data_IF_132240006863
#
_entry.id   IF_132240006863
#
_cell.length_a   1.000
_cell.length_b   1.000
_cell.length_c   1.000
_cell.angle_alpha   90.00
_cell.angle_beta   90.00
_cell.angle_gamma   90.00
#
_symmetry.space_group_name_H-M   'P 1'
#
loop_
_entity.id
_entity.type
_entity.pdbx_description
1 polymer ?
#
# COMPACT_ATOMS: atom_id res chain seq x y z
N UNK A 1 -11.61 -33.78 -61.89
CA UNK A 1 -11.69 -35.15 -60.77
C UNK A 1 -11.28 -34.01 -60.04
N UNK A 2 -11.14 -34.24 -58.55
CA UNK A 2 -11.07 -34.18 -56.95
C UNK A 2 -9.64 -33.23 -57.39
N UNK A 3 -10.00 -32.09 -56.53
CA UNK A 3 -9.70 -31.76 -54.99
C UNK A 3 -8.50 -31.33 -55.07
N UNK A 4 -7.55 -30.33 -54.73
CA UNK A 4 -6.89 -30.40 -53.71
C UNK A 4 -7.12 -28.74 -53.06
N UNK A 5 -7.80 -28.20 -51.63
CA UNK A 5 -7.87 -27.07 -51.25
C UNK A 5 -6.64 -27.05 -50.48
N UNK A 6 -5.61 -26.04 -51.03
CA UNK A 6 -4.22 -26.06 -49.90
C UNK A 6 -4.62 -24.45 -48.76
N UNK A 7 -5.69 -24.41 -48.21
CA UNK A 7 -5.44 -23.67 -47.34
C UNK A 7 -4.36 -23.38 -46.21
N UNK A 8 -3.55 -22.60 -46.48
CA UNK A 8 -2.44 -21.90 -45.45
C UNK A 8 -3.35 -21.99 -44.04
N UNK A 9 -3.94 -22.41 -43.23
CA UNK A 9 -3.78 -21.87 -41.94
C UNK A 9 -2.68 -21.80 -41.23
N UNK A 10 -1.90 -20.60 -41.24
CA UNK A 10 -1.09 -19.92 -40.95
C UNK A 10 -2.00 -20.10 -38.98
N UNK A 11 -1.72 -21.22 -38.40
CA UNK A 11 -1.88 -20.77 -36.74
C UNK A 11 -0.65 -20.73 -36.18
N UNK A 12 -0.26 -19.02 -36.08
CA UNK A 12 0.29 -18.46 -35.58
C UNK A 12 -0.40 -18.76 -33.87
N UNK A 13 0.52 -20.10 -33.47
CA UNK A 13 0.19 -19.94 -32.00
C UNK A 13 1.37 -19.37 -31.50
N UNK A 14 0.11 -17.75 -31.16
CA UNK A 14 1.46 -16.70 -30.37
C UNK A 14 0.93 -18.00 -28.90
N UNK A 15 1.84 -18.34 -28.80
CA UNK A 15 1.90 -19.17 -27.27
C UNK A 15 2.33 -17.31 -26.34
N UNK A 16 1.50 -16.92 -26.25
CA UNK A 16 0.87 -16.21 -25.20
C UNK A 16 1.46 -17.34 -23.81
N UNK A 17 2.88 -16.80 -23.40
CA UNK A 17 3.38 -17.57 -22.26
C UNK A 17 2.53 -16.67 -20.92
N UNK A 18 1.26 -17.12 -20.91
CA UNK A 18 0.66 -16.99 -19.46
C UNK A 18 1.99 -17.43 -18.48
N UNK A 19 2.48 -16.30 -18.23
CA UNK A 19 3.18 -16.31 -16.88
C UNK A 19 2.49 -16.08 -16.48
N UNK A 20 1.74 -17.42 -15.38
CA UNK A 20 0.48 -17.37 -14.34
C UNK A 20 1.45 -16.59 -13.38
N UNK A 21 1.15 -15.71 -13.13
CA UNK A 21 1.06 -14.84 -11.67
C UNK A 21 1.65 -15.94 -11.01
N UNK A 22 2.83 -15.76 -9.99
CA UNK A 22 2.95 -16.41 -8.78
C UNK A 22 2.06 -16.54 -7.64
N UNK A 23 0.94 -16.89 -7.77
CA UNK A 23 -0.24 -16.85 -6.95
C UNK A 23 0.30 -17.16 -5.42
N UNK A 24 0.01 -17.05 -4.35
CA UNK A 24 0.51 -17.23 -3.37
C UNK A 24 -0.51 -18.78 -2.48
N UNK A 25 -0.30 -19.75 -2.22
CA UNK A 25 -0.86 -20.52 -1.87
C UNK A 25 -2.17 -20.11 -0.59
N UNK A 26 -3.16 -20.94 -0.30
CA UNK A 26 -4.48 -20.75 0.21
C UNK A 26 -3.68 -20.25 1.47
N UNK A 27 -2.95 -21.01 1.98
CA UNK A 27 -2.36 -20.82 3.37
C UNK A 27 -1.71 -19.32 3.62
N UNK A 28 -0.63 -19.06 2.47
CA UNK A 28 -0.06 -17.95 2.40
C UNK A 28 -0.74 -16.36 2.30
N UNK A 29 -2.03 -16.62 1.52
CA UNK A 29 -2.49 -15.70 1.19
C UNK A 29 -3.33 -15.09 2.53
N UNK A 30 -3.78 -16.65 3.50
CA UNK A 30 -4.56 -16.39 4.75
C UNK A 30 -4.00 -15.17 5.70
N UNK A 31 -2.41 -15.48 5.58
CA UNK A 31 -1.52 -14.93 6.75
C UNK A 31 -1.37 -13.63 5.91
N UNK A 32 -1.42 -13.05 4.69
CA UNK A 32 -1.32 -11.65 4.63
C UNK A 32 -2.52 -10.45 4.80
N UNK A 33 -4.04 -11.57 4.40
CA UNK A 33 -5.04 -10.68 5.20
C UNK A 33 -5.02 -11.00 6.54
N UNK A 34 -4.77 -12.22 7.35
CA UNK A 34 -4.46 -11.85 9.22
C UNK A 34 -3.47 -10.36 8.99
N UNK A 35 -2.55 -10.37 8.26
CA UNK A 35 -1.91 -9.41 8.27
C UNK A 35 -2.14 -8.32 8.48
N UNK A 36 -3.41 -7.91 7.07
CA UNK A 36 -4.17 -6.55 6.92
C UNK A 36 -4.76 -6.65 7.91
N UNK A 37 -5.66 -7.37 8.45
CA UNK A 37 -6.37 -7.11 9.62
C UNK A 37 -5.66 -7.04 10.83
N UNK A 38 -4.65 -7.49 10.97
CA UNK A 38 -4.19 -6.78 11.87
C UNK A 38 -3.68 -5.77 12.11
N UNK A 39 -3.22 -5.22 11.14
CA UNK A 39 -2.88 -3.70 10.80
C UNK A 39 -4.55 -2.89 11.35
N UNK A 40 -5.26 -2.73 11.07
CA UNK A 40 -6.72 -2.41 11.16
C UNK A 40 -6.78 -2.11 12.41
N UNK A 41 -6.96 -3.57 13.58
CA UNK A 41 -6.88 -3.62 15.19
C UNK A 41 -5.53 -1.92 15.50
N UNK A 42 -4.34 -2.36 14.98
CA UNK A 42 -3.83 -1.54 15.21
C UNK A 42 -4.15 -0.22 15.72
N UNK A 43 -4.84 0.48 14.51
CA UNK A 43 -5.72 1.59 14.78
C UNK A 43 -6.23 2.17 16.35
N UNK A 44 -7.07 1.12 16.89
CA UNK A 44 -7.49 1.43 18.25
C UNK A 44 -6.18 1.33 19.19
N UNK A 45 -5.53 0.98 19.18
CA UNK A 45 -4.24 1.21 19.87
C UNK A 45 -3.62 2.53 20.36
N UNK A 46 -2.85 3.18 21.65
CA UNK A 46 -1.67 4.37 21.35
C UNK A 46 -0.81 3.78 20.14
N UNK A 47 -0.09 4.31 19.76
CA UNK A 47 1.14 4.67 18.87
C UNK A 47 1.96 3.93 19.36
N UNK A 48 2.30 4.24 20.69
CA UNK A 48 3.63 3.11 21.35
C UNK A 48 2.99 1.93 21.60
N UNK A 49 1.97 1.32 22.17
CA UNK A 49 1.21 0.13 21.95
C UNK A 49 1.23 -0.68 20.55
N UNK A 50 1.05 0.20 19.55
CA UNK A 50 1.26 -0.17 18.28
C UNK A 50 2.71 -0.87 17.92
N UNK A 51 3.72 0.22 18.45
CA UNK A 51 5.50 -0.66 18.16
C UNK A 51 5.35 -2.00 18.81
N UNK A 52 4.58 -1.58 20.86
CA UNK A 52 4.84 -3.34 20.91
C UNK A 52 4.25 -4.71 20.68
N UNK A 53 3.00 -4.18 20.02
CA UNK A 53 2.18 -5.15 19.14
C UNK A 53 2.92 -5.94 18.01
N UNK A 54 3.26 -4.78 17.16
CA UNK A 54 4.31 -5.35 16.27
C UNK A 54 5.14 -6.24 16.10
N UNK A 55 6.19 -5.64 17.29
CA UNK A 55 7.47 -6.33 17.82
C UNK A 55 6.93 -7.67 18.25
N UNK A 56 5.83 -7.72 19.22
CA UNK A 56 5.34 -9.56 19.76
C UNK A 56 4.59 -9.95 18.73
N UNK A 57 4.14 -9.32 17.47
CA UNK A 57 3.50 -9.96 16.26
C UNK A 57 4.57 -10.86 15.60
N UNK A 58 5.59 -9.83 15.05
CA UNK A 58 6.87 -10.15 14.59
C UNK A 58 7.32 -11.54 15.04
N UNK A 59 7.95 -11.59 16.52
CA UNK A 59 8.29 -12.26 16.76
C UNK A 59 7.25 -13.38 16.67
N UNK A 60 6.00 -13.85 17.10
CA UNK A 60 4.99 -15.11 17.42
C UNK A 60 5.07 -15.12 15.85
N UNK A 61 5.18 -14.10 14.75
CA UNK A 61 5.29 -15.07 13.13
C UNK A 61 6.63 -15.41 12.74
N UNK A 62 7.79 -14.99 13.50
CA UNK A 62 9.16 -15.93 13.28
C UNK A 62 9.40 -17.33 14.39
N UNK A 63 8.67 -16.97 15.48
CA UNK A 63 8.71 -17.90 16.15
C UNK A 63 7.59 -19.64 15.64
N UNK A 64 7.04 -19.51 15.26
CA UNK A 64 5.56 -19.94 14.68
C UNK A 64 6.30 -21.07 13.67
N UNK A 65 6.18 -22.59 13.97
CA UNK A 65 6.31 -23.43 13.39
C UNK A 65 6.01 -23.66 12.17
N UNK A 66 4.77 -22.64 11.73
CA UNK A 66 3.82 -22.77 10.64
C UNK A 66 5.06 -21.95 9.56
N UNK A 67 5.81 -21.33 10.38
CA UNK A 67 6.27 -20.26 9.26
C UNK A 67 6.95 -21.20 8.14
N UNK A 68 7.68 -22.08 8.48
CA UNK A 68 8.38 -23.28 7.73
C UNK A 68 7.68 -23.36 6.31
N UNK A 69 6.30 -23.40 6.52
CA UNK A 69 5.58 -23.78 5.59
C UNK A 69 5.17 -22.43 4.26
N UNK A 70 5.71 -21.20 5.06
CA UNK A 70 5.63 -19.87 3.97
C UNK A 70 7.05 -19.99 3.14
N UNK A 71 6.72 -19.36 2.25
CA UNK A 71 8.17 -19.09 1.40
C UNK A 71 8.81 -17.77 1.93
N UNK A 72 9.99 -17.49 1.36
CA UNK A 72 10.83 -16.37 1.80
C UNK A 72 10.17 -14.68 1.23
N UNK A 73 9.27 -15.13 0.38
CA UNK A 73 9.06 -14.08 -0.33
C UNK A 73 7.62 -13.49 0.80
N UNK A 74 6.23 -14.81 1.29
CA UNK A 74 5.44 -14.39 2.22
C UNK A 74 6.13 -13.47 3.04
N UNK A 75 6.94 -14.06 3.58
CA UNK A 75 7.99 -13.70 4.99
C UNK A 75 8.41 -12.41 4.63
N UNK A 76 9.00 -12.02 3.29
CA UNK A 76 9.39 -10.59 3.26
C UNK A 76 7.86 -9.41 3.18
N UNK A 77 7.08 -10.05 2.51
CA UNK A 77 5.94 -9.28 2.18
C UNK A 77 5.47 -8.79 3.60
N UNK A 78 5.13 -9.47 4.56
CA UNK A 78 4.78 -9.34 5.98
C UNK A 78 5.77 -8.36 7.13
N UNK A 79 7.26 -8.67 6.78
CA UNK A 79 8.07 -7.78 6.88
C UNK A 79 7.49 -6.26 6.61
N UNK A 80 7.58 -6.27 5.36
CA UNK A 80 7.36 -4.69 4.47
C UNK A 80 6.43 -3.77 5.24
N UNK A 81 4.87 -4.83 5.87
CA UNK A 81 3.68 -4.26 5.95
C UNK A 81 4.56 -3.98 7.52
N UNK A 82 4.60 -5.38 8.20
CA UNK A 82 5.44 -4.41 9.85
C UNK A 82 5.85 -3.23 9.82
N UNK A 83 7.17 -2.99 8.95
CA UNK A 83 8.13 -2.12 9.47
C UNK A 83 7.25 -0.91 8.57
N UNK A 84 6.14 -0.63 7.70
CA UNK A 84 5.39 0.38 7.73
C UNK A 84 4.66 0.62 8.98
N UNK A 85 3.55 -0.31 9.64
CA UNK A 85 3.25 -0.19 10.79
C UNK A 85 4.07 0.69 11.94
N UNK A 86 4.88 -0.03 12.03
CA UNK A 86 5.86 0.33 13.23
C UNK A 86 6.41 1.87 12.30
N UNK A 87 7.08 2.44 11.12
CA UNK A 87 7.38 3.73 10.89
C UNK A 87 6.01 4.71 11.02
N UNK A 88 4.86 4.29 10.57
CA UNK A 88 3.82 4.79 11.08
C UNK A 88 3.07 5.68 12.41
N UNK A 89 3.45 4.80 13.23
CA UNK A 89 3.31 4.65 15.05
C UNK A 89 4.22 6.01 14.75
N UNK A 90 5.78 5.41 14.67
CA UNK A 90 6.92 6.15 15.16
C UNK A 90 6.81 8.18 14.49
N UNK A 91 6.32 8.26 13.53
CA UNK A 91 5.69 9.33 13.15
C UNK A 91 4.82 9.85 13.67
N UNK A 92 3.73 9.59 13.82
CA UNK A 92 2.69 9.85 15.00
C UNK A 92 3.60 10.37 16.69
N UNK A 93 4.26 9.60 16.95
CA UNK A 93 4.66 10.29 18.40
C UNK A 93 5.77 11.31 18.33
N UNK A 94 6.57 11.47 16.46
CA UNK A 94 7.38 12.32 16.48
C UNK A 94 7.99 12.41 15.26
N UNK A 95 7.11 13.38 14.24
CA UNK A 95 7.78 13.71 12.92
C UNK A 95 8.97 13.35 12.58
N UNK A 96 9.96 13.44 13.68
CA UNK A 96 11.64 13.33 13.68
C UNK A 96 12.27 12.48 14.00
N UNK A 97 11.36 11.33 14.80
CA UNK A 97 11.82 10.06 15.38
C UNK A 97 13.00 9.85 14.87
N UNK A 98 14.43 9.48 15.77
CA UNK A 98 15.50 8.98 15.30
C UNK A 98 15.42 7.36 14.74
N UNK A 99 14.62 6.28 15.26
CA UNK A 99 14.51 5.25 14.37
C UNK A 99 13.70 5.09 13.11
N UNK A 100 12.78 6.04 12.53
CA UNK A 100 12.12 6.22 11.27
C UNK A 100 13.31 5.79 10.19
N UNK A 101 14.24 6.53 10.12
CA UNK A 101 15.29 6.59 9.07
C UNK A 101 15.99 4.90 8.89
N UNK A 102 16.64 4.48 10.24
CA UNK A 102 17.01 3.40 10.33
C UNK A 102 16.14 2.11 9.72
N UNK A 103 14.74 2.08 10.26
CA UNK A 103 13.84 1.18 10.25
C UNK A 103 13.66 0.86 8.89
N UNK A 104 13.56 2.25 7.84
CA UNK A 104 13.09 1.87 6.33
C UNK A 104 14.52 1.48 6.00
N UNK A 105 15.38 2.20 6.06
CA UNK A 105 16.30 1.59 5.59
C UNK A 105 17.20 0.27 4.83
N UNK A 106 16.99 -0.18 6.39
CA UNK A 106 17.54 -2.26 6.62
C UNK A 106 16.19 -2.92 5.62
N UNK A 107 15.04 -2.11 5.79
CA UNK A 107 14.12 -3.25 5.13
C UNK A 107 14.55 -3.17 3.77
N UNK A 108 14.81 -1.46 3.05
CA UNK A 108 14.61 -1.30 1.88
C UNK A 108 15.73 -2.49 1.31
N UNK A 109 16.66 -2.08 2.06
CA UNK A 109 18.16 -2.89 1.98
C UNK A 109 18.04 -4.28 1.63
N UNK A 110 17.09 -4.56 2.41
CA UNK A 110 16.92 -6.03 2.92
C UNK A 110 16.02 -6.51 1.01
N UNK A 111 15.08 -5.78 0.68
CA UNK A 111 14.34 -5.91 -0.05
C UNK A 111 15.21 -5.81 -1.94
N UNK A 112 16.15 -4.57 -1.13
CA UNK A 112 17.20 -4.41 -2.89
C UNK A 112 17.86 -6.05 -3.15
N UNK A 113 18.61 -6.41 -2.01
CA UNK A 113 18.96 -7.76 -2.36
C UNK A 113 18.12 -8.88 -2.30
N UNK A 114 16.84 -8.84 -1.96
CA UNK A 114 16.02 -10.36 -2.47
C UNK A 114 15.85 -9.73 -3.73
N UNK A 115 15.73 -8.49 -4.22
CA UNK A 115 15.27 -8.35 -5.94
C UNK A 115 16.33 -8.82 -6.63
N UNK A 116 17.31 -8.50 -6.57
CA UNK A 116 18.72 -8.58 -6.58
C UNK A 116 19.28 -10.03 -7.08
N UNK A 117 18.72 -11.02 -5.87
CA UNK A 117 19.24 -12.15 -5.41
C UNK A 117 18.11 -13.19 -6.72
N UNK A 118 17.05 -12.58 -6.89
CA UNK A 118 15.52 -13.35 -7.28
C UNK A 118 15.14 -12.63 -8.55
N UNK A 119 16.22 -12.13 -9.64
CA UNK A 119 15.69 -11.13 -10.68
C UNK A 119 15.18 -11.75 -11.50
N UNK A 120 15.32 -13.12 -12.02
CA UNK A 120 14.93 -14.01 -13.05
C UNK A 120 13.78 -14.53 -12.63
N UNK A 121 13.21 -14.13 -11.37
CA UNK A 121 12.01 -15.03 -10.61
C UNK A 121 10.89 -14.28 -11.15
N UNK A 122 10.00 -14.60 -11.54
CA UNK A 122 8.20 -14.12 -11.50
C UNK A 122 8.12 -13.52 -9.80
N UNK A 123 7.66 -12.45 -9.32
CA UNK A 123 7.59 -12.18 -8.21
C UNK A 123 5.91 -11.96 -8.23
N UNK A 124 5.48 -11.68 -6.85
CA UNK A 124 4.45 -12.35 -6.51
C UNK A 124 3.66 -10.75 -6.29
N UNK A 125 2.63 -10.37 -6.73
CA UNK A 125 1.82 -8.98 -6.61
C UNK A 125 1.89 -8.75 -5.03
N UNK A 126 1.92 -8.88 -3.82
CA UNK A 126 2.31 -8.36 -3.08
C UNK A 126 3.42 -7.95 -2.53
N UNK A 127 4.18 -8.53 -2.66
CA UNK A 127 5.58 -8.12 -2.98
C UNK A 127 5.99 -6.91 -4.01
N UNK A 128 5.38 -6.94 -4.65
CA UNK A 128 5.57 -5.58 -5.47
C UNK A 128 5.02 -4.56 -4.80
N UNK A 129 3.78 -4.50 -4.92
CA UNK A 129 2.91 -3.18 -3.70
C UNK A 129 3.76 -3.22 -2.23
N UNK A 130 3.62 -4.05 -1.29
CA UNK A 130 4.71 -4.12 -0.48
C UNK A 130 6.39 -2.93 -0.27
N UNK A 131 6.63 -3.77 -1.21
CA UNK A 131 8.27 -3.00 -1.58
C UNK A 131 7.55 -1.56 -1.89
N UNK A 132 6.78 -1.10 -2.47
CA UNK A 132 6.61 0.28 -3.26
C UNK A 132 6.19 1.02 -2.05
N UNK A 133 5.66 0.33 -1.05
CA UNK A 133 5.08 0.71 0.08
C UNK A 133 6.47 1.44 1.04
N UNK A 134 7.28 0.41 0.67
CA UNK A 134 8.60 0.74 1.59
C UNK A 134 9.27 2.09 0.76
N UNK A 135 9.10 2.09 -0.04
CA UNK A 135 10.55 2.57 -1.22
C UNK A 135 9.82 4.22 -0.94
N UNK A 136 8.10 3.94 -1.17
CA UNK A 136 7.49 5.29 -1.19
C UNK A 136 7.38 6.01 0.27
N UNK A 137 7.97 5.32 1.55
CA UNK A 137 8.21 5.94 2.68
C UNK A 137 9.59 6.63 3.49
N UNK A 138 10.78 5.35 2.32
CA UNK A 138 11.71 5.79 2.38
C UNK A 138 12.02 7.38 1.49
N UNK A 139 11.49 7.54 0.52
CA UNK A 139 11.58 9.16 -0.55
C UNK A 139 11.59 9.77 0.13
N UNK A 140 11.39 10.57 1.07
CA UNK A 140 11.78 11.39 2.03
C UNK A 140 12.76 11.83 2.66
N UNK A 141 13.67 10.59 2.78
CA UNK A 141 15.41 10.45 3.58
C UNK A 141 15.73 10.77 1.82
N UNK A 142 15.88 11.06 0.28
CA UNK A 142 16.41 10.60 -0.29
C UNK A 142 16.81 11.90 -1.11
N UNK A 143 17.94 12.05 -1.95
CA UNK A 143 17.87 13.57 -2.83
C UNK A 143 17.13 13.81 -3.69
N UNK A 144 16.31 14.96 -4.56
CA UNK A 144 15.65 14.88 -5.32
C UNK A 144 15.50 14.17 -6.56
N UNK A 145 16.57 13.92 -6.63
CA UNK A 145 16.75 13.06 -8.36
C UNK A 145 16.61 11.83 -8.07
N UNK A 146 16.91 11.17 -6.80
CA UNK A 146 16.42 10.00 -6.33
C UNK A 146 14.68 9.97 -6.00
N UNK A 147 14.65 11.16 -5.67
CA UNK A 147 12.89 10.83 -5.35
C UNK A 147 12.14 10.88 -6.96
N UNK A 148 12.56 11.12 -7.79
CA UNK A 148 12.38 11.09 -8.92
C UNK A 148 12.16 9.79 -9.48
N UNK A 149 13.65 9.12 -9.59
CA UNK A 149 13.55 7.73 -10.10
C UNK A 149 12.98 6.38 -9.36
N UNK A 150 13.05 6.84 -7.78
CA UNK A 150 12.55 5.49 -6.82
C UNK A 150 10.67 6.11 -7.25
N UNK A 151 10.16 7.48 -7.33
CA UNK A 151 8.80 7.36 -7.40
C UNK A 151 8.37 6.57 -8.73
N UNK A 152 9.31 6.77 -9.98
CA UNK A 152 8.78 6.04 -10.75
C UNK A 152 8.68 4.80 -10.60
N UNK A 153 9.62 3.88 -9.99
CA UNK A 153 9.80 2.92 -9.79
C UNK A 153 8.80 1.93 -8.91
N UNK A 154 7.99 2.95 -7.85
CA UNK A 154 6.74 2.71 -7.44
C UNK A 154 5.98 2.44 -8.07
N UNK A 155 5.91 3.58 -9.28
CA UNK A 155 4.60 3.64 -9.71
C UNK A 155 4.18 1.97 -10.93
N UNK A 156 5.89 1.98 -11.17
CA UNK A 156 6.04 0.13 -12.04
C UNK A 156 5.74 -0.47 -11.22
N UNK A 157 5.99 -1.19 -10.16
CA UNK A 157 5.84 -2.13 -9.14
C UNK A 157 4.63 -2.14 -8.82
N UNK A 158 4.11 -1.04 -8.58
CA UNK A 158 2.30 -0.79 -8.52
C UNK A 158 1.44 -1.38 -9.56
N UNK A 159 1.85 -1.09 -11.12
CA UNK A 159 1.10 -1.63 -11.98
C UNK A 159 1.87 -2.79 -12.39
N UNK A 160 2.59 -3.21 -12.45
CA UNK A 160 3.16 -4.80 -11.77
C UNK A 160 2.22 -5.51 -11.37
N UNK A 161 2.06 -5.17 -10.21
CA UNK A 161 0.97 -5.89 -9.14
C UNK A 161 -0.08 -5.98 -9.91
N UNK A 162 -1.05 -4.80 -10.74
CA UNK A 162 -2.24 -4.70 -11.10
C UNK A 162 -2.23 -5.44 -12.59
N UNK A 163 -1.08 -5.50 -13.09
CA UNK A 163 -1.05 -6.41 -14.06
C UNK A 163 -1.60 -8.16 -13.74
N UNK A 164 -0.83 -8.15 -12.73
CA UNK A 164 -0.75 -9.78 -12.34
C UNK A 164 -2.11 -9.58 -11.31
N UNK A 165 -2.61 -8.93 -10.73
CA UNK A 165 -3.83 -8.87 -9.57
C UNK A 165 -4.68 -7.83 -10.11
N UNK A 166 -5.47 -7.42 -11.38
CA UNK A 166 -5.93 -6.14 -11.15
C UNK A 166 -7.14 -5.97 -10.10
N UNK A 167 -7.43 -7.01 -9.52
CA UNK A 167 -8.37 -6.47 -8.67
C UNK A 167 -7.75 -6.35 -6.87
N UNK A 168 -6.55 -6.10 -6.72
CA UNK A 168 -5.35 -5.73 -5.53
C UNK A 168 -5.31 -4.69 -5.10
N UNK A 169 -7.08 -4.12 -4.50
CA UNK A 169 -7.14 -2.66 -3.39
C UNK A 169 -6.32 -1.89 -3.04
N UNK A 170 -5.11 -2.89 -2.58
CA UNK A 170 -3.78 -2.43 -2.13
C UNK A 170 -3.41 -1.44 -3.49
N UNK A 171 -2.63 -2.66 -4.19
CA UNK A 171 -2.24 -1.61 -5.62
C UNK A 171 -2.86 -0.79 -6.10
N UNK A 172 -4.39 -0.70 -6.15
CA UNK A 172 -4.58 0.17 -6.72
C UNK A 172 -5.45 1.79 -6.01
N UNK A 173 -4.95 1.65 -4.46
CA UNK A 173 -4.73 2.34 -3.08
C UNK A 173 -3.52 3.12 -3.27
N UNK A 174 -2.13 2.43 -3.87
CA UNK A 174 -1.14 2.73 -4.05
C UNK A 174 -0.81 3.37 -5.31
N UNK A 175 -1.67 3.03 -6.41
CA UNK A 175 -1.40 4.09 -7.16
C UNK A 175 -2.20 5.45 -7.34
N UNK A 176 -3.51 5.50 -6.38
CA UNK A 176 -4.06 6.14 -6.45
C UNK A 176 -3.41 7.41 -5.03
N UNK A 177 -2.57 7.09 -4.27
CA UNK A 177 -1.35 8.02 -3.79
C UNK A 177 -0.81 8.65 -4.84
N UNK A 178 0.41 7.62 -5.75
CA UNK A 178 0.92 8.13 -6.61
C UNK A 178 0.09 9.15 -7.60
N UNK A 179 -0.96 8.85 -8.07
CA UNK A 179 -1.73 10.20 -8.81
C UNK A 179 -1.73 11.02 -8.53
N UNK A 180 -2.40 11.31 -6.90
CA UNK A 180 -2.47 12.15 -6.16
C UNK A 180 -1.54 13.60 -6.08
N UNK A 181 -0.05 12.63 -5.49
CA UNK A 181 1.46 13.44 -5.38
C UNK A 181 2.15 13.71 -6.72
N UNK A 182 1.67 12.95 -7.55
CA UNK A 182 2.48 13.07 -9.08
C UNK A 182 2.34 14.61 -9.12
N UNK A 183 3.09 15.26 -9.80
CA UNK A 183 3.21 16.70 -10.64
C UNK A 183 1.98 16.25 -11.91
N UNK A 184 1.64 17.22 -12.19
CA UNK A 184 0.19 17.47 -13.40
C UNK A 184 1.25 16.79 -14.75
N UNK A 185 2.28 17.31 -15.00
CA UNK A 185 3.34 16.72 -16.15
C UNK A 185 3.71 15.60 -16.37
N UNK A 186 4.03 14.66 -15.13
CA UNK A 186 3.94 13.08 -14.95
C UNK A 186 3.01 12.55 -14.91
N UNK A 187 1.46 12.97 -15.13
CA UNK A 187 0.19 12.54 -15.27
C UNK A 187 -0.89 12.45 -13.86
N UNK A 188 -0.13 13.05 -12.83
CA UNK A 188 -0.70 13.45 -11.62
C UNK A 188 -2.09 13.75 -11.94
N UNK A 189 -2.98 13.49 -11.05
CA UNK A 189 -4.51 14.04 -11.28
C UNK A 189 -5.21 13.41 -10.19
N UNK A 190 -6.04 14.30 -8.90
CA UNK A 190 -6.64 13.85 -7.89
C UNK A 190 -7.71 13.40 -8.80
N UNK A 191 -8.38 13.66 -9.64
CA UNK A 191 -9.21 12.78 -10.41
C UNK A 191 -9.38 11.69 -10.78
N UNK A 192 -8.07 11.28 -11.62
CA UNK A 192 -7.87 9.87 -11.49
C UNK A 192 -7.23 9.21 -9.88
N UNK A 193 -6.77 10.06 -9.19
CA UNK A 193 -6.61 9.16 -7.86
C UNK A 193 -7.86 8.86 -7.27
N UNK A 194 -9.19 9.50 -7.54
CA UNK A 194 -10.37 9.49 -7.11
C UNK A 194 -10.74 7.95 -7.61
N UNK A 195 -10.67 8.07 -8.88
CA UNK A 195 -11.08 6.67 -9.94
C UNK A 195 -10.16 5.34 -9.31
N UNK A 196 -9.48 5.35 -8.47
CA UNK A 196 -8.32 4.29 -8.31
C UNK A 196 -8.98 4.34 -7.18
N UNK A 197 -9.26 5.10 -6.26
CA UNK A 197 -10.23 4.62 -4.96
C UNK A 197 -11.36 4.09 -4.92
N UNK A 198 -11.75 4.52 -5.93
CA UNK A 198 -13.49 3.98 -6.44
C UNK A 198 -12.98 2.51 -6.46
N UNK A 199 -11.91 1.54 -7.73
CA UNK A 199 -11.74 0.87 -7.76
C UNK A 199 -11.29 -0.08 -6.97
N UNK A 200 -10.51 0.05 -5.81
CA UNK A 200 -9.59 0.07 -4.74
C UNK A 200 -10.92 -0.18 -3.36
N UNK A 201 -12.18 0.52 -3.76
CA UNK A 201 -13.23 0.09 -2.62
C UNK A 201 -13.93 -0.79 -3.27
N UNK A 202 -14.20 -0.70 -4.20
CA UNK A 202 -15.04 -1.98 -5.24
C UNK A 202 -14.50 -3.21 -4.93
N UNK A 203 -13.03 -3.51 -5.39
CA UNK A 203 -12.17 -4.58 -4.95
C UNK A 203 -11.70 -5.15 -3.87
N UNK A 204 -12.05 -4.22 -2.78
CA UNK A 204 -11.73 -4.69 -0.91
C UNK A 204 -12.48 -6.08 -0.68
N UNK A 205 -11.33 -7.14 -0.07
CA UNK A 205 -11.74 -8.23 -0.32
C UNK A 205 -12.31 -8.48 0.77
N UNK A 206 -11.76 -7.50 2.06
CA UNK A 206 -12.11 -7.64 3.15
C UNK A 206 -11.87 -6.15 4.48
N UNK A 207 -12.45 -5.70 5.62
CA UNK A 207 -13.05 -4.73 6.48
C UNK A 207 -10.75 -3.55 6.23
N UNK A 208 -10.29 -4.28 6.56
CA UNK A 208 -8.80 -3.64 6.68
C UNK A 208 -8.46 -3.08 4.82
N UNK A 209 -8.95 -3.48 3.88
CA UNK A 209 -8.69 -2.66 2.80
C UNK A 209 -9.37 -1.64 2.25
N UNK A 210 -11.06 -1.95 2.76
CA UNK A 210 -11.99 -1.35 2.42
C UNK A 210 -11.98 0.04 3.22
N UNK A 211 -11.60 -0.20 4.63
CA UNK A 211 -10.97 1.23 5.74
C UNK A 211 -9.87 2.09 4.96
N UNK A 212 -8.94 0.93 4.71
CA UNK A 212 -7.73 2.27 3.84
C UNK A 212 -7.97 2.92 2.84
N UNK A 213 -9.09 1.98 1.85
CA UNK A 213 -9.21 2.29 0.64
C UNK A 213 -10.21 3.85 1.04
N UNK A 214 -11.43 3.48 1.81
CA UNK A 214 -12.26 4.84 1.99
C UNK A 214 -11.31 6.02 2.88
N UNK A 215 -10.22 5.71 3.87
CA UNK A 215 -9.72 6.44 4.52
C UNK A 215 -9.34 7.77 3.50
N UNK A 216 -8.46 7.38 2.35
CA UNK A 216 -8.06 8.28 1.65
C UNK A 216 -9.11 8.71 0.57
N UNK A 217 -9.75 8.27 0.51
CA UNK A 217 -10.97 8.33 -0.79
C UNK A 217 -11.65 9.82 -0.01
N UNK A 218 -11.84 9.44 1.02
CA UNK A 218 -12.80 10.91 2.03
C UNK A 218 -12.23 11.53 1.72
N UNK A 219 -10.85 11.85 2.02
CA UNK A 219 -9.63 12.58 1.90
C UNK A 219 -9.82 13.32 0.18
N UNK A 220 -9.79 12.31 -0.71
CA UNK A 220 -9.93 13.59 -1.87
C UNK A 220 -11.32 14.04 -1.98
N UNK A 221 -12.25 13.34 -1.26
CA UNK A 221 -14.08 13.64 -1.64
C UNK A 221 -13.87 15.55 -0.85
N UNK A 222 -13.24 15.06 0.47
CA UNK A 222 -13.01 16.83 1.33
C UNK A 222 -11.90 17.67 0.66
N UNK A 223 -11.26 17.52 -0.50
CA UNK A 223 -10.10 17.86 -1.34
C UNK A 223 -10.61 18.96 -2.36
N UNK A 224 -12.07 18.06 -2.79
CA UNK A 224 -13.06 18.34 -3.75
C UNK A 224 -14.53 19.02 -3.55
N UNK A 225 -14.81 19.41 -2.96
CA UNK A 225 -15.62 19.61 -1.83
C UNK A 225 -16.70 19.07 -2.05
N UNK A 226 -16.96 17.47 -1.96
CA UNK A 226 -17.89 16.56 -2.81
C UNK A 226 -18.64 16.55 -0.86
N UNK A 227 -18.96 17.26 -0.64
CA UNK A 227 -19.61 17.32 1.21
C UNK A 227 -20.50 16.18 1.16
N UNK A 228 -21.32 15.39 0.72
CA UNK A 228 -22.34 14.16 0.63
C UNK A 228 -21.22 12.91 0.93
N UNK A 229 -20.50 12.68 -0.22
CA UNK A 229 -19.68 11.47 -0.52
C UNK A 229 -18.52 11.29 0.47
N UNK A 230 -18.17 12.53 1.15
CA UNK A 230 -17.26 12.72 2.46
C UNK A 230 -18.05 12.71 3.58
N UNK A 231 -19.05 12.91 3.78
CA UNK A 231 -19.77 12.23 4.85
C UNK A 231 -20.24 10.40 4.97
N UNK A 232 -20.43 10.06 3.85
CA UNK A 232 -20.76 8.95 3.38
C UNK A 232 -19.54 7.52 3.58
N UNK A 233 -18.20 8.26 2.75
CA UNK A 233 -17.13 7.75 3.51
C UNK A 233 -16.85 7.84 4.74
N UNK A 234 -17.03 8.99 5.09
CA UNK A 234 -16.53 8.96 7.09
C UNK A 234 -17.39 8.12 7.60
N UNK A 235 -19.04 7.90 7.10
CA UNK A 235 -19.62 7.14 8.71
C UNK A 235 -19.55 5.34 8.23
N UNK A 236 -18.86 5.19 6.67
CA UNK A 236 -18.49 3.74 6.46
C UNK A 236 -17.16 3.52 7.59
N UNK A 237 -16.16 4.47 7.30
CA UNK A 237 -15.05 4.50 8.83
C UNK A 237 -14.69 4.21 9.52
N UNK A 238 -16.52 5.13 10.40
CA UNK A 238 -16.83 4.77 12.11
C UNK A 238 -17.46 3.50 12.05
N UNK A 239 -18.04 2.76 11.10
CA UNK A 239 -18.93 1.94 11.41
C UNK A 239 -17.87 0.55 11.38
N UNK A 240 -16.71 0.56 10.75
CA UNK A 240 -15.86 -0.39 9.87
C UNK A 240 -15.32 -0.47 11.20
N UNK A 241 -14.62 0.40 11.84
CA UNK A 241 -13.62 0.26 13.24
C UNK A 241 -14.23 1.76 14.17
N UNK A 242 -15.13 1.46 14.90
CA UNK A 242 -15.97 2.92 15.95
C UNK A 242 -14.25 3.26 17.02
N UNK A 243 -14.23 4.33 17.03
CA UNK A 243 -13.65 5.31 17.69
C UNK A 243 -11.95 4.94 18.08
N UNK A 244 -11.39 5.09 16.58
CA UNK A 244 -10.67 4.68 16.18
C UNK A 244 -9.52 6.17 16.16
N UNK A 245 -7.83 6.05 16.25
CA UNK A 245 -7.12 7.11 16.41
C UNK A 245 -6.81 7.66 14.71
N UNK A 246 -7.04 6.67 13.47
CA UNK A 246 -7.04 7.34 12.70
C UNK A 246 -8.06 8.35 12.04
N UNK A 247 -9.80 7.86 12.07
CA UNK A 247 -10.74 8.81 12.09
C UNK A 247 -10.29 9.93 12.81
N UNK A 248 -10.46 10.08 14.06
CA UNK A 248 -9.55 11.27 14.96
C UNK A 248 -9.37 11.92 14.22
N UNK A 249 -8.02 11.76 13.82
CA UNK A 249 -7.09 12.76 12.79
C UNK A 249 -7.90 13.21 12.03
N UNK A 250 -8.63 12.69 10.93
CA UNK A 250 -8.95 13.10 9.72
C UNK A 250 -9.94 14.49 10.49
N UNK A 251 -10.78 14.02 11.38
CA UNK A 251 -12.07 14.68 11.65
C UNK A 251 -11.07 16.21 12.60
N UNK A 252 -10.04 15.57 13.33
CA UNK A 252 -9.01 17.25 13.52
C UNK A 252 -8.37 17.94 12.22
N UNK A 253 -7.76 17.14 11.51
CA UNK A 253 -7.54 17.70 10.24
C UNK A 253 -7.98 18.14 9.21
N UNK A 254 -9.56 17.91 9.01
CA UNK A 254 -10.34 18.54 8.32
C UNK A 254 -11.14 19.71 8.97
N UNK A 255 -11.59 19.75 10.34
CA UNK A 255 -12.13 20.64 11.26
C UNK A 255 -11.09 22.55 11.10
N UNK A 256 -9.47 21.90 10.67
CA UNK A 256 -8.76 22.84 10.16
C UNK A 256 -8.78 23.39 9.05
N UNK A 257 -9.34 22.70 8.43
CA UNK A 257 -9.34 23.21 6.62
C UNK A 257 -8.19 22.01 5.90
N UNK A 258 -7.37 20.87 6.65
CA UNK A 258 -6.76 19.94 5.96
C UNK A 258 -6.99 18.68 5.80
N UNK A 259 -6.53 18.47 4.28
CA UNK A 259 -6.36 16.89 4.30
C UNK A 259 -5.60 16.51 4.74
N UNK A 260 -5.76 14.85 5.02
CA UNK A 260 -4.68 13.70 5.56
C UNK A 260 -3.35 14.58 4.13
N UNK A 261 -3.52 14.62 2.99
CA UNK A 261 -2.73 14.54 2.10
C UNK A 261 -1.74 15.60 2.35
N UNK A 262 -2.25 17.15 3.06
CA UNK A 262 -1.37 18.65 3.40
C UNK A 262 -0.92 18.18 4.64
N UNK A 263 -1.10 17.24 5.61
CA UNK A 263 -0.57 16.55 6.85
C UNK A 263 0.51 15.76 6.27
N UNK A 264 0.76 14.95 5.05
CA UNK A 264 1.96 14.18 4.73
C UNK A 264 3.02 14.96 4.00
N UNK A 265 2.61 16.07 3.39
CA UNK A 265 3.74 16.92 2.96
C UNK A 265 3.75 18.18 3.72
N UNK A 266 3.63 18.38 5.01
CA UNK A 266 3.79 19.71 5.79
C UNK A 266 3.80 19.51 6.75
N UNK A 267 3.78 18.22 7.43
CA UNK A 267 3.72 17.43 8.68
C UNK A 267 3.93 18.18 9.80
N UNK A 268 5.21 18.79 10.09
CA UNK A 268 5.67 19.64 11.14
C UNK A 268 4.92 20.47 11.13
N UNK A 269 4.79 21.52 10.17
CA UNK A 269 4.33 22.33 10.40
C UNK A 269 2.68 22.62 10.95
N UNK A 270 1.96 21.62 10.08
CA UNK A 270 0.37 21.16 10.81
C UNK A 270 0.51 20.98 12.18
N UNK A 271 1.40 19.60 12.23
CA UNK A 271 1.61 19.35 13.72
C UNK A 271 1.60 20.73 14.85
N UNK A 272 2.44 21.54 14.82
CA UNK A 272 3.06 22.26 15.56
C UNK A 272 1.53 23.44 15.46
N UNK A 273 1.27 23.79 14.52
CA UNK A 273 -0.39 24.40 14.58
C UNK A 273 -1.56 24.05 15.08
N UNK A 274 -1.68 22.85 15.08
CA UNK A 274 -2.61 22.01 15.69
C UNK A 274 -2.36 21.39 16.94
N UNK A 275 -1.44 21.35 17.45
CA UNK A 275 -0.97 20.73 19.19
C UNK A 275 -1.22 19.57 19.19
N UNK A 276 -1.04 18.87 17.93
CA UNK A 276 -1.81 17.31 17.81
C UNK A 276 -0.67 16.38 17.98
#
# INVERSE_FOLDING_TARGET
MKKLLFVFLLFMVCTASLFCAKNLSVLEQKVIDDMMMFRLDTYLLTPEETIKAVKEYKKTFLEDASKNHYSDETILIVENYLVLEEFGSLEEINPDHPEMKPVLKAQNEKNEQWFKKHEKEEKNSWLYCSYAGIISSYLRYQSFFTKIDKGLLVKEYLEKALEQNPDMSFAQMGLALWYYFAPAISGGSVNKSLTYYEEAVSNARNDAELFNAKYYQSQCFFHKDKKNEYNDAMNVLKSLLPENRKVTLLEKLNKAGYTIFDYQEDRQKIYKKLGI
#
